data_IF_581000994073
#
_entry.id   IF_581000994073
#
_cell.length_a   1.000
_cell.length_b   1.000
_cell.length_c   1.000
_cell.angle_alpha   90.00
_cell.angle_beta   90.00
_cell.angle_gamma   90.00
#
_symmetry.space_group_name_H-M   'P 1'
#
loop_
_entity.id
_entity.type
_entity.pdbx_description
1 polymer ?
#
# COMPACT_ATOMS: atom_id res chain seq x y z
N UNK A 1 9.14 -8.64 -33.67
CA UNK A 1 8.61 -7.77 -32.12
C UNK A 1 9.25 -8.32 -31.43
N UNK A 2 10.20 -7.20 -31.08
CA UNK A 2 11.03 -7.51 -29.59
C UNK A 2 9.65 -7.33 -28.21
N UNK A 3 9.05 -8.00 -27.09
CA UNK A 3 8.89 -8.24 -26.16
C UNK A 3 9.23 -7.23 -25.17
N UNK A 4 9.77 -6.52 -25.14
CA UNK A 4 10.81 -5.64 -23.89
C UNK A 4 9.91 -6.06 -22.26
N UNK A 5 10.49 -7.01 -21.56
CA UNK A 5 10.27 -7.35 -20.67
C UNK A 5 10.37 -6.28 -19.70
N UNK A 6 9.22 -5.35 -19.77
CA UNK A 6 9.40 -4.61 -18.93
C UNK A 6 8.90 -5.12 -17.53
N UNK A 7 9.90 -4.60 -16.73
CA UNK A 7 9.54 -4.87 -15.16
C UNK A 7 8.28 -4.79 -14.70
N UNK A 8 7.71 -5.84 -14.03
CA UNK A 8 6.23 -5.51 -13.41
C UNK A 8 6.13 -4.52 -12.98
N UNK A 9 4.90 -3.93 -13.26
CA UNK A 9 4.75 -2.16 -12.86
C UNK A 9 4.53 -2.64 -11.13
N UNK A 10 4.51 -1.86 -10.50
CA UNK A 10 4.75 -1.99 -8.85
C UNK A 10 3.20 -2.58 -8.90
N UNK A 11 2.11 -1.58 -9.55
CA UNK A 11 0.67 -2.48 -9.59
C UNK A 11 0.54 -3.65 -9.90
N UNK A 12 1.27 -4.64 -10.89
CA UNK A 12 0.90 -5.66 -10.98
C UNK A 12 1.49 -6.59 -10.46
N UNK A 13 2.66 -6.14 -9.05
CA UNK A 13 3.09 -7.08 -8.38
C UNK A 13 2.54 -6.50 -7.10
N UNK A 14 1.64 -5.61 -6.69
CA UNK A 14 0.59 -5.53 -5.97
C UNK A 14 -0.34 -5.92 -5.82
N UNK A 15 -0.99 -6.07 -7.28
CA UNK A 15 -2.38 -6.53 -7.38
C UNK A 15 -2.30 -8.13 -7.35
N UNK A 16 -1.42 -8.84 -7.19
CA UNK A 16 -1.32 -10.29 -7.29
C UNK A 16 -1.00 -10.98 -5.70
N UNK A 17 -0.45 -9.89 -5.04
CA UNK A 17 0.41 -9.85 -3.93
C UNK A 17 -0.54 -10.68 -2.91
N UNK A 18 -0.82 -11.80 -2.09
CA UNK A 18 -1.94 -11.98 -0.89
C UNK A 18 -2.37 -10.79 0.05
N UNK A 19 -0.86 -10.71 0.41
CA UNK A 19 -1.05 -9.40 1.87
C UNK A 19 -1.49 -8.43 1.12
N UNK A 20 -1.52 -7.71 0.31
CA UNK A 20 -1.43 -6.84 -0.43
C UNK A 20 -3.07 -7.07 -1.10
N UNK A 21 -3.75 -7.59 -1.29
CA UNK A 21 -4.92 -7.89 -2.06
C UNK A 21 -5.90 -7.75 -0.64
N UNK A 22 -5.55 -8.42 0.26
CA UNK A 22 -6.03 -8.63 1.70
C UNK A 22 -6.20 -7.33 2.61
N UNK A 23 -5.18 -6.68 2.54
CA UNK A 23 -5.24 -5.34 2.70
C UNK A 23 -6.21 -4.28 2.14
N UNK A 24 -6.18 -4.30 0.66
CA UNK A 24 -7.07 -3.71 -0.27
C UNK A 24 -8.50 -4.02 0.27
N UNK A 25 -9.00 -5.61 0.46
CA UNK A 25 -10.20 -5.54 1.23
C UNK A 25 -10.72 -5.12 2.00
N UNK A 26 -10.06 -5.52 3.32
CA UNK A 26 -10.32 -5.36 4.79
C UNK A 26 -10.16 -3.74 4.72
N UNK A 27 -9.41 -2.86 3.77
CA UNK A 27 -9.04 -1.51 4.25
C UNK A 27 -10.23 -0.47 3.03
N UNK A 28 -10.96 -1.39 2.26
CA UNK A 28 -11.82 -0.54 1.02
C UNK A 28 -12.58 0.68 1.34
N UNK A 29 -13.06 0.29 2.34
CA UNK A 29 -13.89 1.56 2.54
C UNK A 29 -13.23 2.78 2.95
N UNK A 30 -12.34 2.85 3.94
CA UNK A 30 -11.33 4.07 4.17
C UNK A 30 -10.89 4.37 2.39
N UNK A 31 -10.33 3.58 1.98
CA UNK A 31 -10.19 3.79 0.39
C UNK A 31 -10.97 4.70 -0.38
N UNK A 32 -12.14 3.81 -0.52
CA UNK A 32 -13.02 4.76 -1.20
C UNK A 32 -13.62 6.19 -1.00
N UNK A 33 -13.40 6.39 0.88
CA UNK A 33 -13.67 7.62 1.35
C UNK A 33 -12.67 8.64 0.95
N UNK A 34 -11.25 8.06 0.92
CA UNK A 34 -10.37 9.28 0.86
C UNK A 34 -10.62 9.51 -0.75
N UNK A 35 -10.72 8.54 -1.68
CA UNK A 35 -10.68 9.00 -3.08
C UNK A 35 -11.74 10.07 -3.07
N UNK A 36 -13.25 9.61 -2.32
CA UNK A 36 -14.52 10.87 -2.73
C UNK A 36 -13.78 12.11 -2.29
N UNK A 37 -12.80 12.51 -1.32
CA UNK A 37 -12.19 13.08 -0.78
C UNK A 37 -11.34 13.85 -1.90
N UNK A 38 -10.75 13.57 -2.21
CA UNK A 38 -9.76 13.69 -3.13
C UNK A 38 -10.75 14.27 -4.46
N UNK A 39 -11.70 13.57 -4.75
CA UNK A 39 -12.59 14.24 -6.27
C UNK A 39 -13.10 15.55 -5.74
N UNK A 40 -13.59 15.81 -4.44
CA UNK A 40 -13.87 17.22 -4.37
C UNK A 40 -13.11 17.90 -3.75
N UNK A 41 -11.84 17.57 -3.55
CA UNK A 41 -10.71 18.44 -3.47
C UNK A 41 -9.49 18.63 -4.16
N UNK A 42 -9.41 18.46 -5.27
CA UNK A 42 -8.23 18.23 -6.03
C UNK A 42 -7.23 18.88 -5.72
N UNK A 43 -7.89 20.28 -5.87
CA UNK A 43 -6.77 21.31 -5.66
C UNK A 43 -6.45 21.66 -4.05
N UNK A 44 -7.51 20.86 -2.94
CA UNK A 44 -6.67 21.27 -2.05
C UNK A 44 -6.99 19.91 -1.21
N UNK A 45 -5.96 19.16 -1.46
CA UNK A 45 -5.30 17.64 -1.07
C UNK A 45 -5.18 17.67 0.29
N UNK A 46 -4.65 18.71 1.16
CA UNK A 46 -4.46 18.67 2.35
C UNK A 46 -5.58 18.77 3.54
N UNK A 47 -7.20 18.53 2.92
CA UNK A 47 -8.53 18.61 3.15
C UNK A 47 -8.53 17.18 3.60
N UNK A 48 -7.92 15.99 2.85
CA UNK A 48 -8.29 14.78 3.06
C UNK A 48 -7.28 13.92 3.87
N UNK A 49 -6.08 14.79 4.59
CA UNK A 49 -5.16 14.25 5.75
C UNK A 49 -5.81 13.40 6.70
N UNK A 50 -7.11 13.60 7.21
CA UNK A 50 -7.65 12.55 8.31
C UNK A 50 -8.04 10.99 7.35
N UNK A 51 -8.50 11.29 6.57
CA UNK A 51 -8.48 9.74 5.37
C UNK A 51 -7.22 9.02 5.41
N UNK A 52 -6.08 9.83 4.75
CA UNK A 52 -5.22 8.96 4.72
C UNK A 52 -4.41 8.39 6.32
N UNK A 53 -4.63 8.70 7.24
CA UNK A 53 -4.53 8.59 8.27
C UNK A 53 -4.98 7.50 8.83
N UNK A 54 -6.70 7.65 8.79
CA UNK A 54 -7.50 6.31 9.00
C UNK A 54 -6.69 5.12 7.99
N UNK A 55 -6.56 5.21 6.65
CA UNK A 55 -6.23 4.45 5.53
C UNK A 55 -5.07 3.76 6.23
N UNK A 56 -3.64 4.45 6.66
CA UNK A 56 -2.56 3.75 7.07
C UNK A 56 -2.75 3.18 8.42
N UNK A 57 -3.76 3.71 9.58
CA UNK A 57 -4.34 2.60 10.79
C UNK A 57 -5.08 1.39 10.02
N UNK A 58 -5.76 1.37 8.78
CA UNK A 58 -6.20 0.15 8.93
C UNK A 58 -5.15 -0.59 7.92
N UNK A 59 -4.06 -0.14 7.15
CA UNK A 59 -3.33 -1.29 6.60
C UNK A 59 -2.46 -1.70 7.85
N UNK A 60 -2.14 -0.97 8.81
CA UNK A 60 -1.29 -1.75 9.62
C UNK A 60 -1.65 -2.21 10.59
N UNK A 61 -3.47 -2.75 10.76
CA UNK A 61 -4.15 -3.53 11.25
C UNK A 61 -4.35 -4.88 10.43
N UNK A 62 -4.29 -4.54 9.24
CA UNK A 62 -4.56 -5.32 7.71
C UNK A 62 -3.16 -6.24 7.51
N UNK A 63 -1.68 -5.97 8.49
CA UNK A 63 -1.12 -6.72 8.32
C UNK A 63 -1.03 -8.46 9.09
N UNK A 64 -0.86 -8.80 8.73
CA UNK A 64 -0.62 -10.05 9.32
C UNK A 64 0.58 -10.09 10.58
N UNK A 65 0.28 -10.63 11.93
CA UNK A 65 1.21 -10.14 12.77
C UNK A 65 2.44 -10.89 12.30
N UNK A 66 2.81 -9.94 12.35
CA UNK A 66 5.04 -10.03 11.71
C UNK A 66 5.34 -11.56 10.97
N UNK A 67 5.05 -11.46 9.93
CA UNK A 67 5.61 -12.03 8.91
C UNK A 67 7.53 -11.33 9.15
N UNK A 68 8.42 -12.40 9.63
CA UNK A 68 9.85 -11.62 9.74
C UNK A 68 10.55 -11.51 8.77
N UNK A 69 9.88 -11.03 7.44
CA UNK A 69 11.12 -11.10 6.56
C UNK A 69 11.50 -9.26 6.20
N UNK A 70 11.04 -8.75 6.43
CA UNK A 70 11.83 -6.84 6.02
C UNK A 70 12.39 -6.62 7.60
N UNK A 71 13.10 -7.48 8.50
CA UNK A 71 13.95 -6.73 9.59
C UNK A 71 15.03 -7.74 9.78
N UNK A 72 15.37 -8.64 8.75
CA UNK A 72 17.14 -9.08 8.30
C UNK A 72 17.54 -8.32 7.31
N UNK A 73 18.02 -7.30 6.57
CA UNK A 73 18.43 -7.25 6.01
C UNK A 73 19.52 -5.70 6.60
N UNK A 74 20.08 -5.80 8.16
CA UNK A 74 21.26 -5.16 8.15
C UNK A 74 21.80 -6.38 9.47
N UNK A 75 22.24 -7.03 9.18
CA UNK A 75 23.43 -7.82 10.04
C UNK A 75 24.57 -7.59 8.78
N UNK A 76 25.23 -7.21 8.55
CA UNK A 76 26.57 -6.48 7.89
C UNK A 76 27.35 -8.09 8.91
N UNK A 77 27.91 -9.11 8.87
CA UNK A 77 29.16 -9.29 9.42
C UNK A 77 30.70 -8.24 8.97
N UNK A 78 31.22 -8.19 10.19
CA UNK A 78 32.44 -6.95 9.75
C UNK A 78 33.37 -8.37 10.28
N UNK A 79 33.95 -8.27 9.19
CA UNK A 79 34.85 -9.41 9.01
C UNK A 79 36.40 -8.67 9.48
#
# INVERSE_FOLDING_TARGET
MAVRLSPPCIAQCTSSHPIIRQIRQACAEPFEVFEECLRQNEAAVGNCAEHVRCLLQCAEQGQPPHSPTVLEAQALPAS
#
